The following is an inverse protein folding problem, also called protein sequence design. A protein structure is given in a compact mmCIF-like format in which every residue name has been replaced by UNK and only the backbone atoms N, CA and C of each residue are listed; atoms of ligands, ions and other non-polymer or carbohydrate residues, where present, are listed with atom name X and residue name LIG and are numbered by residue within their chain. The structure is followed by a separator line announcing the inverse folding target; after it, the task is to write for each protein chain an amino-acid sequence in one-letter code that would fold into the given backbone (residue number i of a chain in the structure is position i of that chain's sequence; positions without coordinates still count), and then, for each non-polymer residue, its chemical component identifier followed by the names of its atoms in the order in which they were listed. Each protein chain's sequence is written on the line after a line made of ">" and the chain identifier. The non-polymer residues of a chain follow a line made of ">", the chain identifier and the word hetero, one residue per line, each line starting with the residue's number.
data_IF_003380287198
#
_entry.id   IF_003380287198
#
_cell.length_a   1.000
_cell.length_b   1.000
_cell.length_c   1.000
_cell.angle_alpha   90.00
_cell.angle_beta   90.00
_cell.angle_gamma   90.00
#
_symmetry.space_group_name_H-M   'P 1'
#
loop_
_entity.id
_entity.type
_entity.pdbx_description
1 polymer ?
#
# COMPACT_ATOMS: atom_id res chain seq x y z
N UNK A 1 -20.18 7.34 14.01
CA UNK A 1 -21.04 6.78 14.88
C UNK A 1 -20.56 5.75 13.14
N UNK A 2 -21.23 4.39 14.02
CA UNK A 2 -21.23 3.49 12.97
C UNK A 2 -22.20 2.30 13.45
N UNK A 3 -22.76 1.91 12.60
CA UNK A 3 -24.81 1.21 12.44
C UNK A 3 -24.46 -0.39 11.86
N UNK A 4 -24.77 -1.56 12.94
CA UNK A 4 -24.56 -2.58 12.31
C UNK A 4 -26.23 -3.22 12.52
N UNK A 5 -26.84 -3.74 11.50
CA UNK A 5 -27.87 -3.95 11.65
C UNK A 5 -27.94 -5.32 11.21
N UNK A 6 -28.88 -6.32 11.69
CA UNK A 6 -28.56 -7.58 11.56
C UNK A 6 -30.11 -7.73 11.23
N UNK A 7 -30.29 -8.50 10.15
CA UNK A 7 -31.87 -8.69 9.82
C UNK A 7 -31.91 -10.24 8.93
N UNK A 8 -32.48 -11.20 9.70
CA UNK A 8 -32.89 -12.42 9.63
C UNK A 8 -33.91 -12.66 8.61
N UNK A 9 -33.39 -13.65 7.36
CA UNK A 9 -34.25 -13.60 6.27
C UNK A 9 -35.26 -14.90 6.86
N UNK A 10 -36.87 -14.28 6.59
CA UNK A 10 -37.68 -15.29 6.92
C UNK A 10 -37.84 -16.55 6.00
N UNK A 11 -37.40 -17.67 6.14
CA UNK A 11 -37.09 -19.06 5.31
C UNK A 11 -35.40 -19.21 4.45
N UNK A 12 -34.24 -18.28 5.22
CA UNK A 12 -32.99 -19.05 4.51
C UNK A 12 -32.62 -19.00 5.84
N UNK A 13 -31.65 -19.89 6.04
CA UNK A 13 -30.85 -20.36 6.95
C UNK A 13 -29.85 -19.50 6.92
N UNK A 14 -29.75 -18.37 6.95
CA UNK A 14 -28.81 -17.17 6.74
C UNK A 14 -29.22 -15.77 7.98
N UNK A 15 -27.94 -15.26 8.64
CA UNK A 15 -27.66 -13.74 9.03
C UNK A 15 -27.11 -13.05 8.31
N UNK A 16 -28.15 -12.14 7.40
CA UNK A 16 -27.87 -10.77 7.14
C UNK A 16 -27.36 -9.75 7.92
N UNK A 17 -25.74 -9.22 7.36
CA UNK A 17 -25.42 -8.15 8.36
C UNK A 17 -24.93 -6.52 7.22
N UNK A 18 -25.94 -5.68 7.45
CA UNK A 18 -25.35 -4.58 6.94
C UNK A 18 -24.91 -3.24 7.82
N UNK A 19 -23.89 -3.03 6.93
CA UNK A 19 -22.21 -1.81 7.59
C UNK A 19 -23.21 -0.63 7.05
N UNK A 20 -23.17 0.09 8.16
CA UNK A 20 -23.07 1.82 8.22
C UNK A 20 -22.54 2.26 6.73
N UNK A 21 -20.99 1.38 6.56
CA UNK A 21 -20.14 1.94 5.83
C UNK A 21 -19.06 0.67 5.03
N UNK A 22 -18.25 0.51 3.99
CA UNK A 22 -17.41 -0.07 4.09
C UNK A 22 -16.38 -0.64 4.98
N UNK A 23 -15.77 0.58 5.80
CA UNK A 23 -14.48 0.44 6.76
C UNK A 23 -15.98 0.06 7.80
N UNK A 24 -16.85 0.18 8.23
CA UNK A 24 -17.88 -0.33 9.21
C UNK A 24 -17.39 -1.91 9.08
N UNK A 25 -17.83 -2.66 7.62
CA UNK A 25 -17.97 -4.14 7.75
C UNK A 25 -16.29 -3.91 7.50
N UNK A 26 -15.02 -3.23 7.87
CA UNK A 26 -13.92 -3.58 7.60
C UNK A 26 -13.58 -4.19 8.98
N UNK A 27 -13.28 -3.03 9.80
CA UNK A 27 -13.73 -3.45 11.40
C UNK A 27 -14.47 -4.49 12.04
N UNK A 28 -15.87 -4.64 11.47
CA UNK A 28 -16.33 -5.80 12.38
C UNK A 28 -15.57 -7.03 11.60
N UNK A 29 -15.35 -7.14 10.63
CA UNK A 29 -14.48 -8.25 9.99
C UNK A 29 -13.20 -8.97 10.84
N UNK A 30 -12.91 -7.97 10.78
CA UNK A 30 -11.26 -7.77 11.20
C UNK A 30 -11.89 -8.59 13.49
N UNK A 31 -12.74 -7.91 13.87
CA UNK A 31 -12.50 -7.88 15.34
C UNK A 31 -13.81 -9.01 15.45
N UNK A 32 -14.66 -9.52 14.72
CA UNK A 32 -15.91 -10.33 15.11
C UNK A 32 -15.63 -11.51 14.46
N UNK A 33 -15.01 -11.27 13.03
CA UNK A 33 -15.39 -12.62 12.51
C UNK A 33 -14.43 -13.18 12.04
N UNK A 34 -14.31 -14.85 13.12
CA UNK A 34 -12.78 -15.42 12.64
C UNK A 34 -12.40 -16.42 11.68
N UNK A 35 -12.07 -15.16 10.61
CA UNK A 35 -11.81 -15.69 9.49
C UNK A 35 -11.91 -14.74 8.03
N UNK A 36 -11.38 -15.24 6.77
CA UNK A 36 -10.98 -14.23 5.52
C UNK A 36 -12.51 -13.63 5.33
N UNK A 37 -12.53 -12.51 4.83
CA UNK A 37 -13.84 -11.90 4.13
C UNK A 37 -14.18 -12.85 2.91
N UNK A 38 -15.33 -13.04 2.67
CA UNK A 38 -16.27 -13.90 2.15
C UNK A 38 -15.70 -13.61 0.28
N UNK A 39 -16.13 -12.15 0.34
CA UNK A 39 -15.71 -11.60 -1.18
C UNK A 39 -14.15 -10.60 -1.52
N UNK A 40 -13.44 -11.41 -0.36
CA UNK A 40 -11.96 -10.76 -0.69
C UNK A 40 -11.44 -11.68 -2.10
N UNK A 41 -11.92 -11.95 -3.14
CA UNK A 41 -11.93 -12.57 -4.46
C UNK A 41 -10.87 -11.61 -5.26
N UNK A 42 -9.44 -11.15 -4.25
CA UNK A 42 -8.64 -11.17 -4.99
C UNK A 42 -7.59 -12.14 -5.99
N UNK A 43 -8.13 -13.70 -6.53
CA UNK A 43 -7.88 -14.78 -6.20
C UNK A 43 -6.48 -14.54 -6.80
N UNK A 44 -6.38 -13.30 -8.14
CA UNK A 44 -4.91 -14.19 -8.90
C UNK A 44 -4.10 -12.79 -8.87
N UNK A 45 -4.35 -11.93 -8.21
CA UNK A 45 -3.30 -10.78 -8.77
C UNK A 45 -2.09 -10.76 -7.99
N UNK A 46 -1.16 -10.39 -8.68
CA UNK A 46 0.38 -10.15 -7.84
C UNK A 46 0.43 -8.76 -7.06
N UNK A 47 1.03 -8.71 -6.56
CA UNK A 47 1.41 -7.40 -5.65
C UNK A 47 1.78 -5.95 -6.84
N UNK A 48 2.71 -6.67 -7.87
CA UNK A 48 3.10 -5.75 -8.87
C UNK A 48 1.78 -5.48 -9.47
N UNK A 49 0.83 -6.12 -10.07
CA UNK A 49 -0.09 -5.84 -10.77
C UNK A 49 -0.81 -4.89 -9.53
N UNK A 50 -1.56 -5.18 -8.54
CA UNK A 50 -2.31 -4.35 -7.53
C UNK A 50 -1.53 -2.99 -7.98
N UNK A 51 -0.27 -2.80 -6.90
CA UNK A 51 0.62 -1.21 -7.52
C UNK A 51 0.14 -0.56 -8.62
N UNK A 52 0.30 -1.58 -9.74
CA UNK A 52 0.07 -0.95 -11.56
C UNK A 52 -1.29 -0.26 -11.59
N UNK A 53 -2.20 -0.91 -11.16
CA UNK A 53 -3.67 -0.61 -11.23
C UNK A 53 -3.85 0.42 -9.80
N UNK A 54 -3.49 0.11 -9.14
CA UNK A 54 -3.57 1.59 -8.10
C UNK A 54 -2.89 3.03 -8.54
N UNK A 55 -1.78 2.73 -8.95
CA UNK A 55 -1.15 3.82 -9.83
C UNK A 55 -2.26 4.64 -10.95
N UNK A 56 -2.13 3.61 -12.04
CA UNK A 56 -3.18 4.14 -12.51
C UNK A 56 -4.61 4.69 -12.37
N UNK A 57 -4.75 4.51 -11.06
CA UNK A 57 -5.89 5.40 -10.46
C UNK A 57 -5.45 7.02 -9.63
N UNK A 58 -4.42 7.03 -9.79
CA UNK A 58 -3.77 8.01 -8.95
C UNK A 58 -4.02 9.40 -9.22
N UNK A 59 -4.54 10.62 -8.89
CA UNK A 59 -5.13 11.45 -9.03
C UNK A 59 -3.83 12.41 -8.82
N UNK A 60 -3.06 12.81 -10.03
CA UNK A 60 -2.34 13.61 -9.50
C UNK A 60 -2.88 15.18 -9.46
N UNK A 61 -3.91 15.74 -9.19
CA UNK A 61 -4.62 16.57 -8.87
C UNK A 61 -4.43 16.52 -7.26
N UNK A 62 -3.92 15.73 -6.64
CA UNK A 62 -3.89 15.63 -4.79
C UNK A 62 -2.77 16.22 -4.84
N UNK A 63 -1.56 16.10 -5.50
CA UNK A 63 -0.34 16.50 -5.45
C UNK A 63 0.01 17.76 -5.72
N UNK A 64 -0.25 19.27 -5.01
CA UNK A 64 -0.45 20.41 -4.80
C UNK A 64 1.10 20.38 -4.18
N UNK A 65 2.22 21.35 -5.11
CA UNK A 65 3.41 21.98 -4.55
C UNK A 65 2.35 23.00 -3.09
N UNK A 66 3.36 22.22 -1.77
CA UNK A 66 2.87 23.86 -1.09
C UNK A 66 4.05 25.07 -1.18
N UNK A 67 3.49 25.99 -1.07
CA UNK A 67 3.97 27.20 -1.38
C UNK A 67 5.58 27.95 -0.62
N UNK A 68 5.96 26.90 -0.08
CA UNK A 68 7.19 26.82 0.87
C UNK A 68 8.09 25.79 0.78
N UNK A 69 8.21 24.95 -0.39
CA UNK A 69 8.85 23.89 -0.22
C UNK A 69 10.06 24.70 -0.92
N UNK A 70 11.05 24.32 -0.49
CA UNK A 70 12.58 24.39 -1.00
C UNK A 70 12.84 24.34 -2.55
N UNK A 71 13.35 25.45 -2.93
CA UNK A 71 13.55 24.65 -4.93
C UNK A 71 14.57 23.85 -5.33
N UNK A 72 14.84 22.62 -4.39
CA UNK A 72 15.80 21.37 -4.39
C UNK A 72 15.18 20.41 -4.87
N UNK A 73 15.01 20.50 -6.30
CA UNK A 73 14.96 18.83 -6.91
C UNK A 73 13.76 17.67 -6.66
N UNK A 74 12.66 18.48 -5.16
CA UNK A 74 11.82 17.62 -5.44
C UNK A 74 10.11 18.04 -5.47
N UNK A 75 9.42 17.92 -5.79
CA UNK A 75 8.41 18.33 -6.64
C UNK A 75 7.77 19.55 -5.90
N UNK A 76 8.24 19.48 -4.50
CA UNK A 76 7.69 20.76 -3.37
C UNK A 76 6.66 19.95 -3.12
N UNK A 77 6.46 18.53 -2.92
CA UNK A 77 5.09 18.20 -2.24
C UNK A 77 5.82 17.11 -1.49
N UNK A 78 5.14 16.89 -0.40
CA UNK A 78 5.56 15.96 0.66
C UNK A 78 5.39 14.62 0.27
N UNK A 79 6.33 13.33 0.59
CA UNK A 79 6.37 12.15 0.24
C UNK A 79 4.90 11.24 0.52
N UNK A 80 4.57 11.82 2.03
CA UNK A 80 3.33 11.99 2.95
C UNK A 80 1.42 12.35 1.90
N UNK A 81 2.14 13.02 0.70
CA UNK A 81 1.02 13.32 -0.35
C UNK A 81 1.19 12.16 -0.94
N UNK A 82 2.18 11.46 -1.54
CA UNK A 82 2.01 10.24 -2.12
C UNK A 82 1.28 9.25 -1.47
N UNK A 83 1.91 8.73 0.10
CA UNK A 83 1.28 7.93 0.57
C UNK A 83 0.16 7.73 0.93
N UNK A 84 -0.46 9.19 1.17
CA UNK A 84 -2.07 9.12 1.27
C UNK A 84 -2.87 8.68 -0.02
N UNK A 85 -2.49 9.13 -1.10
CA UNK A 85 -3.39 8.75 -2.25
C UNK A 85 -3.34 7.25 -2.91
N UNK A 86 -1.60 6.75 -2.32
CA UNK A 86 -1.54 5.73 -2.69
C UNK A 86 -2.31 4.66 -1.77
N UNK A 87 -2.42 4.98 -0.67
CA UNK A 87 -3.55 3.97 0.51
C UNK A 87 -4.84 4.06 -0.19
N UNK A 88 -5.21 5.33 -0.34
CA UNK A 88 -6.74 5.73 -1.25
C UNK A 88 -6.97 4.94 -2.59
N UNK A 89 -5.92 4.84 -3.18
CA UNK A 89 -5.87 3.74 -5.12
C UNK A 89 -5.84 2.40 -4.65
N UNK A 90 -4.89 2.05 -3.73
CA UNK A 90 -4.88 0.58 -3.28
C UNK A 90 -5.75 0.04 -2.15
N UNK A 91 -6.51 0.90 -1.36
CA UNK A 91 -7.74 0.55 -1.01
C UNK A 91 -8.86 -0.02 -2.04
N UNK A 92 -9.09 0.67 -2.92
CA UNK A 92 -10.03 0.44 -4.31
C UNK A 92 -9.41 -0.87 -5.01
N UNK A 93 -8.22 -0.95 -4.79
CA UNK A 93 -7.66 -2.53 -5.79
C UNK A 93 -7.45 -3.80 -4.84
N UNK A 94 -7.65 -3.78 -3.54
CA UNK A 94 -7.74 -4.49 -2.33
C UNK A 94 -8.80 -4.70 -1.86
N UNK A 95 -9.90 -3.58 -1.69
CA UNK A 95 -10.85 -3.56 -1.12
C UNK A 95 -10.97 -3.72 0.43
N UNK A 96 -11.72 -5.10 0.55
CA UNK A 96 -11.45 -5.25 2.47
C UNK A 96 -10.29 -5.24 2.75
N UNK A 97 -9.14 -6.00 1.89
CA UNK A 97 -7.61 -6.05 2.72
C UNK A 97 -7.33 -5.46 3.49
N UNK A 98 -6.57 -5.31 4.50
CA UNK A 98 -5.98 -4.99 5.77
C UNK A 98 -4.91 -4.23 4.80
N UNK A 99 -4.60 -3.18 5.01
CA UNK A 99 -3.65 -2.15 4.53
C UNK A 99 -3.89 -1.49 6.18
N UNK A 100 -2.22 -1.53 6.60
CA UNK A 100 -1.59 -1.31 7.34
C UNK A 100 -0.38 0.01 7.07
N UNK A 101 -0.74 1.03 7.33
CA UNK A 101 0.02 2.38 7.15
C UNK A 101 0.98 2.21 8.52
N UNK A 102 2.56 3.04 7.74
CA UNK A 102 3.33 3.02 8.50
C UNK A 102 3.79 2.16 9.63
N UNK A 103 3.97 0.94 8.75
CA UNK A 103 3.35 0.02 9.75
C UNK A 103 4.99 -0.59 10.10
N UNK A 104 5.78 -0.83 11.46
CA UNK A 104 6.64 -1.50 12.45
C UNK A 104 6.06 -2.82 13.08
N UNK A 105 6.99 -4.28 12.70
CA UNK A 105 6.98 -5.14 13.01
C UNK A 105 7.88 -5.53 14.50
N UNK A 106 8.99 -4.50 14.73
CA UNK A 106 9.68 -4.16 15.43
C UNK A 106 10.26 -3.12 15.95
N UNK A 107 11.17 -2.51 16.46
CA UNK A 107 11.56 -1.33 17.11
C UNK A 107 11.84 -0.40 16.15
N UNK A 108 12.73 -1.53 15.01
CA UNK A 108 13.73 -1.01 14.47
C UNK A 108 12.96 -1.06 12.96
N UNK A 109 12.94 -0.25 12.26
CA UNK A 109 12.28 0.12 10.97
C UNK A 109 10.63 -0.03 10.66
N UNK A 110 10.24 0.78 9.53
CA UNK A 110 8.84 0.50 9.44
C UNK A 110 8.43 0.91 7.44
N UNK A 111 7.64 0.52 7.60
CA UNK A 111 7.44 0.18 5.71
C UNK A 111 5.85 0.68 5.48
N UNK A 112 5.93 1.67 4.56
CA UNK A 112 5.05 2.50 4.78
C UNK A 112 3.63 1.42 4.39
N UNK A 113 3.43 1.07 3.32
CA UNK A 113 2.18 0.01 3.57
C UNK A 113 2.88 -1.31 3.51
N UNK A 114 1.62 -2.57 5.09
CA UNK A 114 1.96 -3.43 4.83
C UNK A 114 0.35 -4.58 4.55
N UNK A 115 0.35 -5.46 3.50
CA UNK A 115 -0.77 -6.15 3.84
C UNK A 115 -0.95 -7.37 4.45
N UNK A 116 -1.29 -7.36 5.32
CA UNK A 116 -1.43 -8.73 6.16
C UNK A 116 -1.61 -10.06 5.78
N UNK A 117 -2.71 -9.93 5.32
CA UNK A 117 -3.53 -11.02 4.73
C UNK A 117 -2.81 -11.97 3.28
N UNK A 118 -1.92 -10.79 2.60
CA UNK A 118 -0.88 -11.25 1.62
C UNK A 118 0.57 -11.20 1.84
N UNK A 119 0.59 -10.82 2.94
CA UNK A 119 2.08 -10.68 3.56
C UNK A 119 2.73 -9.65 2.60
N UNK A 120 2.45 -8.99 2.05
CA UNK A 120 2.99 -7.84 1.01
C UNK A 120 3.75 -6.81 1.53
N UNK A 121 4.89 -6.06 1.41
CA UNK A 121 5.35 -5.02 1.75
C UNK A 121 5.26 -3.89 0.29
N UNK A 122 5.30 -2.54 0.90
CA UNK A 122 5.38 -1.77 0.25
C UNK A 122 6.19 -0.11 0.77
N UNK A 123 6.68 0.02 -0.18
CA UNK A 123 7.77 1.36 0.19
C UNK A 123 7.52 2.32 -1.18
N UNK A 124 7.53 3.48 -0.56
CA UNK A 124 7.02 5.27 -1.64
C UNK A 124 8.24 5.86 -1.37
N UNK A 125 8.60 6.03 -2.75
CA UNK A 125 9.65 6.87 -2.45
C UNK A 125 9.29 8.13 -3.21
N UNK A 126 10.00 9.36 -3.19
CA UNK A 126 9.86 10.62 -4.42
C UNK A 126 11.24 10.81 -4.76
N UNK A 127 11.40 11.07 -5.62
CA UNK A 127 12.18 11.34 -6.24
C UNK A 127 13.92 10.70 -5.71
N UNK A 128 13.46 9.29 -5.38
CA UNK A 128 14.44 8.84 -5.36
C UNK A 128 15.77 8.58 -6.02
N UNK A 129 17.05 8.50 -5.38
CA UNK A 129 18.04 8.53 -6.32
C UNK A 129 18.94 7.33 -6.12
N UNK A 130 19.56 6.52 -7.13
CA UNK A 130 19.63 5.46 -7.10
C UNK A 130 20.57 4.71 -5.58
N UNK A 131 21.23 5.63 -4.71
CA UNK A 131 21.33 5.83 -3.11
C UNK A 131 20.09 5.24 -2.68
N UNK A 132 19.22 6.22 -2.60
CA UNK A 132 18.15 5.75 -1.41
C UNK A 132 17.53 4.77 -2.09
N UNK A 133 17.39 4.01 -3.32
CA UNK A 133 16.82 3.24 -3.40
C UNK A 133 17.40 2.39 -3.23
N UNK A 134 18.22 2.15 -3.66
CA UNK A 134 19.71 0.89 -3.35
C UNK A 134 19.66 0.59 -1.35
N UNK A 135 19.11 1.80 -0.49
CA UNK A 135 19.18 1.56 0.90
C UNK A 135 17.71 1.31 1.16
N UNK A 136 17.12 1.79 0.94
CA UNK A 136 15.55 0.92 0.92
C UNK A 136 15.70 -0.29 0.32
N UNK A 137 15.98 -0.99 -0.87
CA UNK A 137 16.43 -2.11 -1.18
C UNK A 137 17.26 -3.34 0.02
N UNK A 138 17.71 -2.57 -0.05
CA UNK A 138 18.84 -3.13 1.22
C UNK A 138 18.27 -3.93 2.62
N UNK A 139 17.02 -3.13 3.28
CA UNK A 139 16.32 -3.33 3.67
C UNK A 139 15.75 -4.66 4.05
N UNK A 140 15.42 -4.97 2.54
CA UNK A 140 14.46 -6.52 2.50
C UNK A 140 15.98 -7.45 1.98
N UNK A 141 17.09 -6.88 1.60
CA UNK A 141 18.05 -8.05 1.33
C UNK A 141 18.16 -8.98 2.87
N UNK A 142 18.80 -10.37 2.56
CA UNK A 142 18.85 -11.69 3.41
C UNK A 142 19.49 -11.03 4.67
N UNK A 143 20.29 -10.08 4.88
CA UNK A 143 20.78 -9.26 6.40
C UNK A 143 19.96 -8.04 6.16
N UNK A 144 18.61 -8.09 6.24
CA UNK A 144 18.02 -6.42 6.25
C UNK A 144 17.34 -6.59 7.25
N UNK A 145 17.31 -5.26 8.11
CA UNK A 145 16.13 -4.98 8.80
C UNK A 145 14.38 -5.82 8.78
N UNK A 146 13.78 -5.81 7.71
CA UNK A 146 12.60 -6.35 7.19
C UNK A 146 12.56 -8.19 6.95
N UNK A 147 14.04 -8.35 6.74
CA UNK A 147 14.08 -10.04 6.64
C UNK A 147 13.96 -10.44 7.68
N UNK A 148 14.50 -9.97 9.11
CA UNK A 148 14.30 -10.51 10.62
C UNK A 148 12.67 -10.24 10.81
N UNK A 149 12.00 -9.55 10.29
CA UNK A 149 10.43 -9.40 10.45
C UNK A 149 9.70 -10.94 10.09
N UNK A 150 10.72 -11.61 9.05
CA UNK A 150 9.83 -12.99 8.52
C UNK A 150 8.30 -12.91 8.47
N UNK A 151 7.75 -11.54 8.39
CA UNK A 151 6.48 -11.83 7.98
C UNK A 151 5.87 -11.66 6.32
N UNK A 152 7.12 -10.92 5.87
CA UNK A 152 6.56 -10.45 4.12
C UNK A 152 7.33 -11.97 3.49
N UNK A 153 6.40 -12.21 2.25
CA UNK A 153 6.42 -12.85 1.43
C UNK A 153 6.37 -12.50 -0.05
N UNK A 154 6.08 -11.10 -0.16
CA UNK A 154 6.49 -10.35 -1.29
C UNK A 154 6.76 -8.77 -1.09
N UNK A 155 7.69 -8.26 -1.90
CA UNK A 155 7.80 -6.79 -1.72
C UNK A 155 7.64 -5.95 -3.17
N UNK A 156 7.68 -4.51 -2.88
CA UNK A 156 7.87 -3.95 -3.83
C UNK A 156 7.84 -2.10 -3.15
N UNK A 157 8.74 -1.53 -4.17
CA UNK A 157 9.48 -0.26 -4.08
C UNK A 157 8.62 0.81 -5.05
N UNK A 158 8.22 1.67 -4.78
CA UNK A 158 7.82 2.94 -5.87
C UNK A 158 8.60 4.19 -5.81
N UNK A 159 9.25 4.43 -7.02
CA UNK A 159 9.82 5.40 -7.16
C UNK A 159 8.59 6.47 -7.57
N UNK A 160 8.00 7.40 -7.37
CA UNK A 160 7.67 9.13 -7.85
C UNK A 160 9.01 9.85 -8.70
N UNK A 161 8.80 9.79 -9.87
CA UNK A 161 9.88 11.11 -10.37
C UNK A 161 9.37 11.15 -11.41
N UNK A 162 10.37 12.95 -12.02
CA UNK A 162 10.17 13.53 -13.18
C UNK A 162 10.62 12.60 -14.14
N UNK A 163 9.66 12.35 -15.00
CA UNK A 163 10.20 11.82 -16.57
C UNK A 163 11.83 11.95 -16.86
N UNK A 164 12.04 13.10 -16.97
CA UNK A 164 13.76 13.49 -17.03
C UNK A 164 14.68 12.95 -15.78
N UNK A 165 14.22 12.52 -15.00
CA UNK A 165 14.86 11.83 -13.84
C UNK A 165 14.91 10.43 -14.64
N UNK A 166 14.61 9.88 -14.91
CA UNK A 166 14.69 8.65 -15.53
C UNK A 166 15.81 7.85 -15.91
N UNK A 167 16.66 8.70 -16.91
CA UNK A 167 17.42 8.22 -17.18
C UNK A 167 18.96 7.74 -16.22
N UNK A 168 18.53 9.03 -15.09
CA UNK A 168 19.73 8.56 -14.45
C UNK A 168 19.48 7.70 -12.99
N UNK A 169 18.41 7.31 -12.96
CA UNK A 169 17.88 6.32 -12.20
C UNK A 169 18.70 4.57 -12.53
N UNK A 170 19.92 4.15 -12.09
CA UNK A 170 20.30 2.95 -12.25
C UNK A 170 20.50 1.84 -11.33
N UNK A 171 19.33 0.88 -11.18
CA UNK A 171 19.08 0.03 -10.70
C UNK A 171 19.79 -0.92 -11.02
N UNK A 172 21.60 -1.33 -9.88
CA UNK A 172 22.17 -2.52 -9.95
C UNK A 172 21.68 -3.46 -9.12
N UNK A 173 20.78 -4.40 -10.06
CA UNK A 173 20.54 -6.19 -9.40
C UNK A 173 19.27 -6.64 -10.22
N UNK A 174 18.88 -7.46 -9.30
CA UNK A 174 17.78 -7.96 -10.24
C UNK A 174 16.89 -8.01 -9.55
N UNK A 175 16.45 -6.47 -9.21
CA UNK A 175 14.99 -5.93 -8.66
C UNK A 175 14.04 -5.62 -9.94
N UNK A 176 13.09 -6.38 -10.43
CA UNK A 176 12.41 -5.52 -11.22
C UNK A 176 11.60 -4.55 -11.13
N UNK A 177 12.38 -3.38 -12.03
CA UNK A 177 11.99 -2.05 -12.00
C UNK A 177 10.87 -2.25 -13.21
N UNK A 178 9.83 -1.78 -12.88
CA UNK A 178 8.49 -1.32 -13.63
C UNK A 178 8.31 0.37 -14.33
N UNK A 179 8.65 0.34 -14.89
CA UNK A 179 8.02 2.10 -15.44
C UNK A 179 6.67 2.49 -15.96
N UNK A 180 6.26 3.16 -15.25
CA UNK A 180 4.73 3.63 -15.12
C UNK A 180 4.24 4.90 -15.63
N UNK A 181 3.83 5.26 -16.92
CA UNK A 181 3.89 6.28 -17.81
C UNK A 181 2.86 7.20 -17.35
#
# INVERSE_FOLDING_TARGET
>A
MGLLHTEREVGKEGLTYTFASPLHRRVAYRRLLAGREPDAALKDLSLQQVCTNAIARFNPAVLKPRWHSPPNRSWGIPEAAFQDEMYCCLEHEIHFLPILSEYSHTKAGRIDFYICDRKWGIEVLQCGTNATISEHAARFATSGKYREWNIMEDYIILNFCPRDALPDIRIEGKLPSYLFL
#
